data_IF_976472276902
#
_entry.id   IF_976472276902
#
_cell.length_a   1.000
_cell.length_b   1.000
_cell.length_c   1.000
_cell.angle_alpha   90.00
_cell.angle_beta   90.00
_cell.angle_gamma   90.00
#
_symmetry.space_group_name_H-M   'P 1'
#
loop_
_entity.id
_entity.type
_entity.pdbx_description
1 polymer ?
#
# COMPACT_ATOMS: atom_id res chain seq x y z
N UNK A 1 14.30 -18.30 9.84
CA UNK A 1 13.77 -18.70 8.32
C UNK A 1 15.28 -18.89 7.66
N UNK A 2 15.19 -19.68 7.35
CA UNK A 2 16.67 -20.57 6.42
C UNK A 2 16.33 -19.42 4.98
N UNK A 3 17.49 -18.70 4.66
CA UNK A 3 17.89 -17.81 3.90
C UNK A 3 17.99 -18.16 2.35
N UNK A 4 18.78 -19.72 1.54
CA UNK A 4 19.17 -19.75 1.22
C UNK A 4 17.81 -20.18 -0.23
N UNK A 5 16.59 -20.44 0.16
CA UNK A 5 15.58 -20.70 -0.89
C UNK A 5 15.43 -19.29 -1.56
N UNK A 6 15.25 -18.31 -0.75
CA UNK A 6 15.50 -16.96 -1.19
C UNK A 6 16.31 -17.15 -2.56
N UNK A 7 17.83 -16.96 -2.23
CA UNK A 7 19.32 -16.76 -2.57
C UNK A 7 19.04 -17.72 -4.12
N UNK A 8 18.15 -18.86 -4.00
CA UNK A 8 18.32 -20.30 -4.72
C UNK A 8 17.05 -18.85 -6.14
N UNK A 9 15.70 -18.83 -5.37
CA UNK A 9 15.02 -18.02 -6.42
C UNK A 9 14.93 -16.80 -7.02
N UNK A 10 16.15 -15.98 -6.54
CA UNK A 10 16.46 -14.59 -7.07
C UNK A 10 17.22 -14.85 -7.78
N UNK A 11 18.64 -16.32 -7.66
CA UNK A 11 19.56 -15.86 -8.34
C UNK A 11 19.01 -17.07 -10.32
N UNK A 12 18.07 -17.63 -10.31
CA UNK A 12 17.28 -18.70 -11.25
C UNK A 12 16.56 -17.61 -11.75
N UNK A 13 15.86 -16.51 -11.41
CA UNK A 13 15.07 -15.67 -12.26
C UNK A 13 16.01 -14.48 -12.73
N UNK A 14 17.29 -14.46 -12.05
CA UNK A 14 18.00 -13.57 -12.62
C UNK A 14 18.71 -13.87 -13.47
N UNK A 15 19.25 -15.31 -13.59
CA UNK A 15 19.75 -16.52 -14.63
C UNK A 15 18.78 -16.30 -16.16
N UNK A 16 17.41 -16.46 -15.68
CA UNK A 16 16.14 -16.61 -16.65
C UNK A 16 16.41 -15.12 -17.60
N UNK A 17 16.41 -14.19 -16.95
CA UNK A 17 16.47 -12.97 -17.40
C UNK A 17 17.76 -12.57 -18.04
N UNK A 18 18.96 -12.89 -17.72
CA UNK A 18 20.56 -12.69 -18.52
C UNK A 18 20.27 -14.02 -20.10
N UNK A 19 19.72 -15.15 -19.41
CA UNK A 19 19.49 -16.36 -20.81
C UNK A 19 19.28 -15.41 -21.86
N UNK A 20 17.70 -14.29 -21.83
CA UNK A 20 17.24 -14.23 -22.55
C UNK A 20 17.56 -12.67 -23.15
N UNK A 21 17.89 -12.25 -22.41
CA UNK A 21 18.33 -10.89 -22.66
C UNK A 21 19.86 -10.37 -22.77
N UNK A 22 20.75 -11.24 -22.71
CA UNK A 22 22.45 -10.56 -23.04
C UNK A 22 22.96 -11.34 -24.22
N UNK A 23 22.41 -13.03 -24.99
CA UNK A 23 22.58 -13.34 -26.04
C UNK A 23 22.41 -12.38 -27.25
N UNK A 24 21.03 -12.10 -27.40
CA UNK A 24 20.16 -10.64 -28.09
C UNK A 24 20.87 -9.98 -28.43
N UNK A 25 21.57 -9.19 -27.05
CA UNK A 25 22.26 -7.76 -27.08
C UNK A 25 23.49 -7.89 -28.09
N UNK A 26 24.30 -8.83 -27.69
CA UNK A 26 26.05 -8.91 -28.15
C UNK A 26 26.05 -9.76 -29.30
N UNK A 27 24.76 -10.98 -29.47
CA UNK A 27 25.12 -11.41 -31.25
C UNK A 27 25.57 -12.76 -31.06
N UNK A 28 26.13 -13.24 -29.88
CA UNK A 28 26.63 -14.13 -29.67
C UNK A 28 25.80 -14.98 -28.25
N UNK A 29 26.23 -16.69 -28.58
CA UNK A 29 25.63 -17.75 -28.10
C UNK A 29 25.05 -17.19 -26.40
N UNK A 30 25.97 -16.91 -25.53
CA UNK A 30 26.49 -17.09 -24.24
C UNK A 30 25.97 -15.24 -23.86
N UNK A 31 26.31 -14.14 -24.53
CA UNK A 31 26.04 -12.88 -24.42
C UNK A 31 27.12 -12.19 -24.05
N UNK A 32 28.22 -12.96 -22.85
CA UNK A 32 29.20 -12.58 -21.51
C UNK A 32 30.49 -12.12 -22.73
N UNK A 33 30.67 -12.33 -23.48
CA UNK A 33 32.07 -11.98 -24.33
C UNK A 33 31.88 -10.90 -25.50
N UNK A 34 31.01 -10.34 -25.63
CA UNK A 34 30.35 -9.25 -26.53
C UNK A 34 31.58 -8.02 -26.12
N UNK A 35 31.53 -7.53 -26.97
CA UNK A 35 32.75 -6.34 -26.70
C UNK A 35 31.73 -4.86 -26.67
N UNK A 36 30.75 -4.66 -26.53
CA UNK A 36 30.28 -3.77 -26.04
C UNK A 36 29.51 -3.43 -24.34
N UNK A 37 29.74 -2.52 -23.86
CA UNK A 37 29.47 -1.81 -22.84
C UNK A 37 28.66 -2.04 -22.35
N UNK A 38 27.44 -2.14 -23.15
CA UNK A 38 25.66 -2.26 -22.71
C UNK A 38 25.51 -3.69 -22.07
N UNK A 39 26.17 -4.41 -22.89
CA UNK A 39 25.91 -6.46 -22.27
C UNK A 39 26.66 -6.39 -20.52
N UNK A 40 27.98 -5.60 -20.95
CA UNK A 40 28.58 -5.95 -19.65
C UNK A 40 27.63 -5.56 -18.21
N UNK A 41 27.23 -4.15 -18.65
CA UNK A 41 26.50 -3.40 -17.64
C UNK A 41 25.72 -3.93 -17.18
N UNK A 42 24.50 -4.80 -18.12
CA UNK A 42 23.76 -5.89 -18.03
C UNK A 42 23.46 -6.31 -17.13
N UNK A 43 24.89 -7.31 -17.80
CA UNK A 43 25.52 -8.15 -16.81
C UNK A 43 25.92 -8.16 -15.49
N UNK A 44 26.43 -6.68 -14.96
CA UNK A 44 26.73 -6.42 -13.91
C UNK A 44 25.85 -5.96 -12.85
N UNK A 45 24.57 -5.40 -13.75
CA UNK A 45 23.33 -5.07 -12.91
C UNK A 45 22.66 -6.34 -12.12
N UNK A 46 22.72 -7.37 -13.14
CA UNK A 46 21.74 -8.74 -12.69
C UNK A 46 22.62 -9.61 -11.90
N UNK A 47 24.08 -9.26 -11.56
CA UNK A 47 24.87 -9.96 -10.59
C UNK A 47 24.30 -9.06 -9.09
N UNK A 48 24.38 -8.19 -9.39
CA UNK A 48 24.62 -6.87 -7.94
C UNK A 48 22.80 -7.30 -7.70
N UNK A 49 22.11 -7.05 -8.16
CA UNK A 49 21.12 -7.40 -8.07
C UNK A 49 20.33 -8.85 -7.48
N UNK A 50 21.15 -9.85 -8.11
CA UNK A 50 20.68 -11.14 -7.64
C UNK A 50 21.38 -11.31 -6.10
N UNK A 51 22.28 -11.00 -5.72
CA UNK A 51 22.78 -10.82 -4.50
C UNK A 51 22.34 -9.51 -3.50
N UNK A 52 22.43 -8.29 -3.90
CA UNK A 52 21.95 -7.39 -2.98
C UNK A 52 19.76 -7.38 -2.61
N UNK A 53 19.30 -8.31 -3.19
CA UNK A 53 17.85 -8.48 -3.13
C UNK A 53 17.46 -8.96 -1.71
N UNK A 54 18.11 -10.51 -1.81
CA UNK A 54 18.26 -11.11 -0.37
C UNK A 54 18.80 -10.98 0.88
N UNK A 55 20.05 -9.85 0.72
CA UNK A 55 20.71 -9.04 1.76
C UNK A 55 20.13 -8.23 2.42
N UNK A 56 19.24 -7.22 1.40
CA UNK A 56 18.65 -6.44 1.66
C UNK A 56 16.99 -6.44 2.64
N UNK A 57 16.85 -7.81 2.20
CA UNK A 57 15.67 -8.14 3.10
C UNK A 57 16.80 -8.63 4.38
N UNK A 58 17.51 -9.27 4.73
CA UNK A 58 18.36 -9.78 5.90
C UNK A 58 18.56 -8.05 6.79
N UNK A 59 19.23 -7.12 5.61
CA UNK A 59 19.72 -6.49 6.61
C UNK A 59 19.44 -5.36 8.21
N UNK A 60 17.53 -5.35 7.71
CA UNK A 60 16.58 -5.13 8.67
C UNK A 60 17.13 -6.19 9.81
N UNK A 61 17.23 -7.56 9.78
CA UNK A 61 17.52 -7.83 11.18
C UNK A 61 18.73 -8.24 11.62
N UNK A 62 20.14 -7.30 10.99
CA UNK A 62 21.61 -7.81 11.34
C UNK A 62 22.09 -6.66 12.32
N UNK A 63 21.52 -5.46 12.31
CA UNK A 63 22.58 -4.75 12.73
C UNK A 63 21.89 -3.85 13.96
N UNK A 64 22.79 -4.49 14.76
CA UNK A 64 22.79 -4.32 16.51
C UNK A 64 23.70 -3.52 16.45
N UNK A 65 24.77 -3.01 15.88
CA UNK A 65 26.05 -2.41 15.77
C UNK A 65 26.16 -1.07 14.92
N UNK A 66 26.46 0.18 15.57
CA UNK A 66 25.98 1.30 15.34
C UNK A 66 26.88 1.72 13.33
N UNK A 67 27.61 1.27 13.20
CA UNK A 67 28.80 0.85 12.14
C UNK A 67 28.04 0.17 11.14
N UNK A 68 27.23 -1.21 11.74
CA UNK A 68 26.78 -2.29 10.88
C UNK A 68 25.40 -1.49 10.20
N UNK A 69 24.62 -0.47 11.37
CA UNK A 69 23.23 0.61 10.73
C UNK A 69 23.09 0.71 9.93
N UNK A 70 24.27 2.01 9.45
CA UNK A 70 24.61 2.52 8.24
C UNK A 70 24.89 1.62 6.99
N UNK A 71 25.47 0.65 6.96
CA UNK A 71 25.70 -0.37 5.90
C UNK A 71 25.03 -0.96 5.11
N UNK A 72 24.07 -1.62 6.33
CA UNK A 72 22.78 -2.84 5.79
C UNK A 72 21.87 -1.34 5.83
N UNK A 73 21.42 -0.22 6.35
CA UNK A 73 20.62 0.51 5.56
C UNK A 73 20.82 0.66 3.98
N UNK A 74 21.95 1.24 3.82
CA UNK A 74 22.86 1.03 2.38
C UNK A 74 22.22 0.54 1.32
N UNK A 75 22.59 -1.17 2.31
CA UNK A 75 22.38 -2.31 0.96
C UNK A 75 20.62 -2.72 1.79
N UNK A 76 20.00 -2.31 2.24
CA UNK A 76 18.80 -2.17 2.18
C UNK A 76 18.00 -1.61 1.04
N UNK A 77 18.69 -0.50 0.99
CA UNK A 77 18.28 0.80 -0.03
C UNK A 77 18.39 -0.56 -1.17
N UNK A 78 19.77 -0.74 -1.59
CA UNK A 78 20.27 -0.84 -2.85
C UNK A 78 19.60 -2.43 -3.07
N UNK A 79 18.86 -3.13 -2.08
CA UNK A 79 18.53 -4.57 -2.31
C UNK A 79 16.78 -4.14 -2.91
N UNK A 80 15.80 -3.25 -1.75
CA UNK A 80 14.49 -2.75 -2.41
C UNK A 80 14.77 -2.01 -4.04
N UNK A 81 15.55 -1.03 -4.43
CA UNK A 81 15.89 -0.77 -5.73
C UNK A 81 15.77 -1.10 -6.68
N UNK A 82 16.60 -2.40 -6.43
CA UNK A 82 17.01 -3.42 -7.36
C UNK A 82 15.59 -4.55 -7.06
N UNK A 83 15.43 -4.63 -6.67
CA UNK A 83 13.97 -5.41 -6.35
C UNK A 83 13.02 -4.49 -7.30
N UNK A 84 12.72 -3.46 -7.09
CA UNK A 84 12.03 -2.57 -7.58
C UNK A 84 12.28 -2.59 -9.05
N UNK A 85 13.35 -2.41 -9.94
CA UNK A 85 14.17 -2.34 -11.08
C UNK A 85 13.80 -3.95 -11.67
N UNK A 86 14.42 -5.04 -10.87
CA UNK A 86 14.24 -6.25 -11.55
C UNK A 86 12.98 -6.69 -11.83
N UNK A 87 11.72 -6.40 -11.30
CA UNK A 87 10.22 -6.63 -10.99
C UNK A 87 9.98 -6.65 -12.20
N UNK A 88 10.31 -5.15 -12.61
CA UNK A 88 9.52 -4.51 -14.28
C UNK A 88 10.78 -5.28 -15.61
N UNK A 89 11.69 -5.79 -14.91
CA UNK A 89 12.63 -6.18 -16.15
C UNK A 89 12.30 -7.48 -16.39
N UNK A 90 11.58 -8.22 -14.96
CA UNK A 90 11.28 -9.19 -15.20
C UNK A 90 10.40 -10.02 -16.21
N UNK A 91 9.31 -8.42 -15.80
CA UNK A 91 7.86 -8.88 -16.55
C UNK A 91 7.84 -8.44 -17.56
N UNK A 92 8.85 -7.33 -17.84
CA UNK A 92 8.25 -6.97 -19.75
C UNK A 92 9.94 -7.95 -20.45
N UNK A 93 10.52 -8.68 -19.78
CA UNK A 93 11.17 -9.92 -19.73
C UNK A 93 10.09 -11.29 -20.44
N UNK A 94 9.64 -11.42 -19.95
CA UNK A 94 8.28 -12.45 -20.13
C UNK A 94 6.92 -12.03 -21.14
N UNK A 95 7.16 -10.78 -21.29
CA UNK A 95 6.04 -9.74 -22.33
C UNK A 95 6.76 -10.33 -23.59
N UNK A 96 7.84 -9.70 -23.18
CA UNK A 96 8.87 -9.57 -24.53
C UNK A 96 8.86 -11.36 -25.32
N UNK A 97 8.93 -12.46 -24.22
CA UNK A 97 9.02 -13.61 -24.60
C UNK A 97 7.80 -14.58 -25.35
N UNK A 98 6.74 -13.84 -24.56
CA UNK A 98 5.26 -13.91 -25.29
C UNK A 98 5.12 -13.44 -26.55
N UNK A 99 5.68 -12.22 -26.71
CA UNK A 99 5.50 -10.98 -28.08
C UNK A 99 6.58 -12.12 -29.08
N UNK A 100 7.69 -12.57 -28.91
CA UNK A 100 8.56 -12.92 -29.86
C UNK A 100 8.16 -14.56 -30.30
N UNK A 101 7.48 -14.96 -29.34
CA UNK A 101 7.28 -16.74 -29.49
C UNK A 101 5.57 -16.29 -30.47
N UNK A 102 4.43 -15.69 -30.24
CA UNK A 102 3.36 -14.87 -30.79
C UNK A 102 3.72 -14.82 -32.41
N UNK A 103 4.92 -14.10 -32.56
CA UNK A 103 5.16 -13.54 -33.68
C UNK A 103 6.02 -14.23 -34.86
N UNK A 104 6.21 -15.29 -34.22
CA UNK A 104 7.28 -16.56 -34.43
C UNK A 104 6.09 -17.27 -34.88
N UNK A 105 5.32 -17.85 -34.18
CA UNK A 105 4.15 -18.38 -34.60
C UNK A 105 3.33 -17.99 -35.49
N UNK A 106 2.98 -16.89 -35.87
CA UNK A 106 2.24 -15.96 -36.67
C UNK A 106 2.62 -16.39 -38.35
N UNK A 107 4.40 -16.02 -38.27
CA UNK A 107 4.95 -16.52 -39.64
C UNK A 107 5.04 -17.58 -39.87
N UNK A 108 4.97 -18.66 -38.77
CA UNK A 108 4.98 -20.07 -39.24
C UNK A 108 3.22 -20.72 -40.28
N UNK A 109 2.80 -19.55 -38.95
CA UNK A 109 1.07 -20.00 -40.17
C UNK A 109 0.68 -19.26 -41.38
N UNK A 110 1.97 -18.28 -42.12
CA UNK A 110 1.93 -17.78 -42.94
C UNK A 110 1.57 -15.75 -43.01
N UNK A 111 1.44 -15.57 -41.79
CA UNK A 111 1.50 -14.19 -41.68
C UNK A 111 2.45 -13.24 -41.38
N UNK A 112 3.23 -13.11 -42.78
CA UNK A 112 4.77 -11.98 -42.55
C UNK A 112 3.92 -10.69 -43.00
N UNK A 113 4.22 -9.82 -41.38
CA UNK A 113 3.45 -8.23 -41.54
C UNK A 113 4.41 -7.80 -41.41
N UNK A 114 5.97 -8.28 -41.25
CA UNK A 114 7.09 -7.22 -40.53
C UNK A 114 8.12 -7.68 -41.63
N UNK A 115 8.59 -5.99 -41.38
CA UNK A 115 10.21 -5.87 -42.23
C UNK A 115 11.37 -6.29 -41.84
N UNK A 116 10.50 -6.63 -40.02
CA UNK A 116 12.08 -6.98 -39.60
C UNK A 116 12.52 -8.75 -39.59
N UNK A 117 13.50 -8.78 -39.65
CA UNK A 117 14.71 -10.07 -39.22
C UNK A 117 13.88 -10.43 -37.87
N UNK A 118 14.21 -12.08 -37.89
CA UNK A 118 13.87 -12.34 -36.02
C UNK A 118 15.25 -12.25 -34.85
N UNK A 119 16.34 -12.05 -35.70
CA UNK A 119 17.36 -11.58 -34.67
C UNK A 119 17.45 -10.06 -35.04
N UNK A 120 16.90 -9.19 -35.86
CA UNK A 120 16.81 -7.54 -35.29
C UNK A 120 15.45 -7.09 -34.38
N UNK A 121 14.29 -7.84 -34.35
CA UNK A 121 13.37 -7.91 -33.65
C UNK A 121 13.70 -8.29 -31.83
N UNK A 122 14.34 -9.52 -32.18
CA UNK A 122 15.47 -9.67 -31.09
C UNK A 122 16.16 -8.63 -30.09
N UNK A 123 16.86 -8.22 -30.64
CA UNK A 123 18.26 -7.31 -30.58
C UNK A 123 17.31 -6.33 -30.11
N UNK A 124 16.00 -5.73 -31.05
CA UNK A 124 15.78 -4.24 -30.78
C UNK A 124 14.89 -4.46 -29.34
N UNK A 125 14.02 -5.70 -29.00
CA UNK A 125 13.64 -6.05 -28.08
C UNK A 125 14.10 -6.07 -26.62
N UNK A 126 15.87 -6.79 -26.95
CA UNK A 126 15.88 -6.91 -25.61
C UNK A 126 16.49 -5.26 -25.39
N UNK A 127 17.01 -4.64 -26.44
CA UNK A 127 17.73 -3.44 -26.01
C UNK A 127 16.60 -2.60 -24.95
N UNK A 128 15.16 -2.39 -25.62
CA UNK A 128 14.18 -1.98 -25.25
C UNK A 128 13.80 -2.37 -23.63
N UNK A 129 13.78 -3.51 -23.28
CA UNK A 129 13.50 -3.90 -22.12
C UNK A 129 13.99 -3.63 -21.17
N UNK A 130 15.64 -3.36 -20.65
CA UNK A 130 16.16 -2.71 -19.71
C UNK A 130 15.82 -1.26 -19.54
N UNK A 131 16.04 -0.65 -20.85
CA UNK A 131 15.34 0.85 -20.54
C UNK A 131 13.93 0.96 -19.79
N UNK A 132 13.27 0.52 -20.67
CA UNK A 132 11.72 0.79 -19.92
C UNK A 132 11.72 -0.01 -18.63
N UNK A 133 12.12 -0.70 -18.19
CA UNK A 133 12.54 -0.95 -17.11
C UNK A 133 12.98 -0.40 -15.90
N UNK A 134 14.16 0.36 -16.24
CA UNK A 134 14.53 1.62 -15.60
C UNK A 134 13.88 3.02 -15.71
N UNK A 135 13.19 3.02 -16.95
CA UNK A 135 12.19 4.36 -16.65
C UNK A 135 10.87 4.30 -15.94
N UNK A 136 10.64 2.88 -15.95
CA UNK A 136 9.49 2.74 -15.25
C UNK A 136 9.51 3.10 -13.74
N UNK A 137 10.94 2.10 -13.04
CA UNK A 137 11.28 2.12 -11.65
C UNK A 137 11.65 3.49 -11.44
N UNK A 138 12.45 4.66 -12.49
CA UNK A 138 12.64 5.88 -12.01
C UNK A 138 11.38 6.73 -11.70
N UNK A 139 10.31 6.60 -12.76
CA UNK A 139 8.93 7.29 -12.40
C UNK A 139 8.53 6.56 -11.17
N UNK A 140 8.48 5.38 -10.96
CA UNK A 140 7.88 4.28 -9.70
C UNK A 140 8.71 4.90 -8.35
N UNK A 141 10.07 5.53 -8.70
CA UNK A 141 10.53 6.14 -7.18
C UNK A 141 9.96 7.31 -7.28
N UNK A 142 9.91 8.16 -7.83
CA UNK A 142 9.84 10.08 -7.94
C UNK A 142 8.39 9.70 -7.03
N UNK A 143 7.43 8.74 -7.70
CA UNK A 143 5.95 8.39 -7.05
C UNK A 143 6.00 8.42 -5.50
N UNK A 144 6.86 7.51 -5.54
CA UNK A 144 6.33 7.06 -4.32
C UNK A 144 7.04 7.48 -2.84
N UNK A 145 8.50 8.80 -3.60
CA UNK A 145 9.09 9.97 -2.60
C UNK A 145 8.20 11.09 -2.32
N UNK A 146 7.41 11.10 -3.45
CA UNK A 146 6.09 12.35 -3.40
C UNK A 146 5.10 12.03 -2.27
N UNK A 147 4.90 13.74 -1.22
CA UNK A 147 3.59 13.32 -0.36
C UNK A 147 2.63 12.88 -1.27
N UNK A 148 1.92 11.77 -0.73
CA UNK A 148 0.82 11.12 -1.02
C UNK A 148 -0.33 12.53 -1.50
N UNK A 149 -1.38 12.72 -2.58
CA UNK A 149 -2.19 13.29 -3.26
C UNK A 149 -3.09 12.79 -2.21
N UNK A 150 -4.14 14.20 -2.32
CA UNK A 150 -5.53 13.80 -1.64
C UNK A 150 -6.70 13.17 -2.42
N UNK A 151 -7.12 12.61 -2.46
CA UNK A 151 -7.87 11.58 -3.10
C UNK A 151 -9.45 12.11 -2.22
N UNK A 152 -10.89 12.46 -2.82
CA UNK A 152 -12.11 12.80 -2.20
C UNK A 152 -12.86 12.23 -2.45
N UNK A 153 -13.53 11.12 -1.65
CA UNK A 153 -15.28 10.55 -2.33
C UNK A 153 -16.06 10.93 -1.21
N UNK A 154 -17.18 11.11 -2.42
CA UNK A 154 -18.34 11.34 -0.95
C UNK A 154 -18.60 9.94 -1.23
N UNK A 155 -19.52 9.27 0.26
CA UNK A 155 -19.89 8.12 0.19
C UNK A 155 -21.09 8.06 0.47
N UNK A 156 -22.25 8.21 -0.35
CA UNK A 156 -24.32 7.95 0.11
C UNK A 156 -24.36 7.43 1.07
N UNK A 157 -24.50 7.62 2.17
CA UNK A 157 -25.68 6.92 3.03
C UNK A 157 -27.00 6.92 3.01
N UNK A 158 -27.44 5.79 3.05
CA UNK A 158 -29.53 5.73 3.33
C UNK A 158 -29.79 6.77 4.75
N UNK A 159 -30.31 7.38 4.85
CA UNK A 159 -30.67 7.53 5.97
C UNK A 159 -29.71 8.51 6.84
N UNK A 160 -28.87 9.06 6.24
CA UNK A 160 -28.04 9.84 6.91
C UNK A 160 -28.38 11.16 7.82
N UNK A 161 -28.07 11.62 9.09
CA UNK A 161 -28.85 12.59 9.55
C UNK A 161 -28.03 13.80 9.08
N UNK A 162 -29.25 15.00 8.95
CA UNK A 162 -28.69 16.80 7.95
C UNK A 162 -27.36 17.28 8.95
N UNK A 163 -26.84 16.55 10.16
CA UNK A 163 -25.96 16.96 10.98
C UNK A 163 -24.70 16.14 10.56
N UNK A 164 -24.95 15.30 10.18
CA UNK A 164 -23.88 14.40 9.81
C UNK A 164 -23.20 14.58 8.07
N UNK A 165 -24.53 15.44 6.89
CA UNK A 165 -24.09 15.76 5.99
C UNK A 165 -22.56 16.67 5.78
N UNK A 166 -21.72 16.01 5.03
CA UNK A 166 -20.22 16.77 4.52
C UNK A 166 -19.52 16.37 6.21
N UNK A 167 -19.93 15.17 7.06
CA UNK A 167 -18.58 14.69 7.85
C UNK A 167 -17.79 13.94 7.06
N UNK A 168 -16.41 14.72 7.41
CA UNK A 168 -14.93 14.46 7.03
C UNK A 168 -14.60 13.15 7.42
N UNK A 169 -13.48 12.07 6.88
CA UNK A 169 -12.84 11.28 7.65
C UNK A 169 -11.75 10.91 6.89
N UNK A 170 -10.45 11.61 7.27
CA UNK A 170 -9.12 11.45 6.38
C UNK A 170 -8.23 10.05 7.15
N UNK A 171 -8.23 9.12 5.78
CA UNK A 171 -8.03 8.40 6.02
C UNK A 171 -6.49 8.23 5.50
N UNK A 172 -5.64 7.42 6.58
CA UNK A 172 -4.38 7.15 6.23
C UNK A 172 -3.90 6.16 6.33
N UNK A 173 -3.36 5.05 5.81
CA UNK A 173 -3.22 3.56 5.94
C UNK A 173 -1.41 2.88 5.26
N UNK A 174 -1.34 1.93 5.31
CA UNK A 174 -0.32 1.90 4.80
C UNK A 174 1.09 2.28 4.63
N UNK A 175 1.11 3.16 5.63
CA UNK A 175 2.99 3.96 5.85
C UNK A 175 3.95 3.50 5.70
N UNK A 176 4.18 2.00 6.36
CA UNK A 176 5.33 1.17 6.61
C UNK A 176 6.74 2.37 6.96
N UNK A 177 6.62 3.05 7.82
CA UNK A 177 7.60 3.72 8.43
C UNK A 177 8.78 2.49 8.77
N UNK A 178 9.70 2.41 8.62
CA UNK A 178 10.87 1.49 8.31
C UNK A 178 12.05 2.17 7.82
N UNK A 179 12.93 1.58 7.50
CA UNK A 179 14.45 1.77 6.97
C UNK A 179 14.23 2.51 5.81
N UNK A 180 13.50 2.80 4.94
CA UNK A 180 12.93 3.48 3.61
C UNK A 180 11.72 4.47 3.88
N UNK A 181 11.31 4.50 4.90
CA UNK A 181 10.15 5.74 5.20
C UNK A 181 10.37 6.24 6.62
N UNK A 182 10.95 7.10 6.52
CA UNK A 182 11.45 7.67 8.17
C UNK A 182 10.38 8.97 8.68
N UNK A 183 10.97 9.40 9.87
CA UNK A 183 10.21 10.57 10.30
C UNK A 183 10.12 11.71 9.59
N UNK A 184 11.04 12.04 8.12
CA UNK A 184 10.29 13.33 7.35
C UNK A 184 9.60 13.35 6.66
N UNK A 185 9.20 11.90 5.91
CA UNK A 185 8.44 11.75 5.17
C UNK A 185 6.96 11.55 5.72
N UNK A 186 7.18 10.93 7.44
CA UNK A 186 5.66 10.49 8.33
C UNK A 186 5.47 12.01 8.55
N UNK A 187 6.21 13.44 8.46
CA UNK A 187 5.97 14.65 8.79
C UNK A 187 5.13 15.06 7.77
N UNK A 188 5.55 15.28 6.16
CA UNK A 188 4.75 15.35 5.72
C UNK A 188 3.91 15.42 5.29
N UNK A 189 3.49 13.95 5.44
CA UNK A 189 1.86 13.03 5.63
C UNK A 189 0.82 13.52 6.88
N UNK A 190 1.48 13.96 8.27
CA UNK A 190 1.09 14.89 8.96
C UNK A 190 0.54 16.22 8.79
N UNK A 191 1.58 16.92 8.23
CA UNK A 191 1.28 18.27 7.95
C UNK A 191 -0.02 17.96 6.60
N UNK A 192 -0.02 17.03 5.59
CA UNK A 192 -1.28 17.09 4.81
C UNK A 192 -2.64 16.96 5.20
N UNK A 193 -2.42 16.05 6.47
CA UNK A 193 -3.84 15.35 6.40
C UNK A 193 -4.22 16.85 7.91
N UNK A 194 -3.80 17.21 8.39
CA UNK A 194 -3.81 18.22 9.58
C UNK A 194 -4.10 19.68 8.45
N UNK A 195 -3.61 19.79 7.32
CA UNK A 195 -4.34 20.55 6.31
C UNK A 195 -5.75 20.65 5.59
N UNK A 196 -6.18 18.76 5.94
CA UNK A 196 -7.53 19.09 5.47
C UNK A 196 -9.20 19.28 6.33
N UNK A 197 -8.55 20.00 7.46
CA UNK A 197 -9.09 19.84 8.58
C UNK A 197 -10.51 19.02 8.76
N UNK A 198 -9.98 17.57 8.74
CA UNK A 198 -10.96 16.49 9.04
C UNK A 198 -11.71 16.61 10.47
N UNK A 199 -13.07 15.99 10.24
CA UNK A 199 -13.33 15.63 11.63
C UNK A 199 -12.66 14.72 12.41
N UNK A 200 -11.83 13.69 11.96
CA UNK A 200 -11.99 12.39 12.24
C UNK A 200 -10.71 12.32 11.21
N UNK A 201 -9.78 11.48 12.29
CA UNK A 201 -8.26 11.10 11.04
C UNK A 201 -9.28 9.11 11.20
N UNK A 202 -8.57 8.47 10.50
CA UNK A 202 -8.85 7.20 10.60
C UNK A 202 -7.20 6.85 9.91
N UNK A 203 -6.46 5.80 10.81
CA UNK A 203 -4.93 5.27 10.60
C UNK A 203 -5.62 3.73 10.31
N UNK A 204 -6.05 3.12 9.27
CA UNK A 204 -6.35 1.66 8.87
C UNK A 204 -5.14 0.58 9.19
N UNK A 205 -4.16 0.98 9.82
CA UNK A 205 -3.21 0.01 9.57
C UNK A 205 -1.65 -0.41 9.26
N UNK A 206 -0.73 -0.74 9.13
CA UNK A 206 -0.10 -1.44 8.48
C UNK A 206 0.82 0.10 8.51
N UNK A 207 1.27 0.64 9.90
CA UNK A 207 1.68 1.99 10.08
C UNK A 207 3.74 1.36 10.19
N UNK A 208 3.71 0.37 10.24
CA UNK A 208 5.34 0.32 10.80
C UNK A 208 5.86 -0.83 10.54
N UNK A 209 7.20 -0.84 10.56
CA UNK A 209 8.10 -2.47 9.71
C UNK A 209 9.19 -2.27 10.39
N UNK A 210 9.11 -2.50 11.91
CA UNK A 210 10.10 -2.59 12.84
C UNK A 210 9.82 -2.56 14.41
N UNK A 211 10.61 -2.94 15.28
CA UNK A 211 10.08 -2.88 16.55
C UNK A 211 9.99 -1.31 17.02
N UNK A 212 9.36 -1.15 18.37
CA UNK A 212 9.28 0.27 19.23
C UNK A 212 10.66 0.53 19.63
N UNK A 213 11.14 0.26 19.94
CA UNK A 213 13.19 0.28 20.16
C UNK A 213 13.61 1.05 19.10
N UNK A 214 13.40 0.38 17.84
CA UNK A 214 13.79 0.99 16.22
C UNK A 214 13.08 1.90 15.99
N UNK A 215 11.98 2.33 15.97
CA UNK A 215 11.23 3.21 15.61
C UNK A 215 10.13 4.38 15.61
N UNK A 216 9.98 4.11 17.64
CA UNK A 216 8.95 5.04 18.05
C UNK A 216 9.71 6.30 17.94
N UNK A 217 10.88 6.87 17.61
CA UNK A 217 11.28 8.37 17.73
C UNK A 217 11.12 8.42 15.89
N UNK A 218 10.84 7.59 14.89
CA UNK A 218 10.55 7.68 13.50
C UNK A 218 8.86 7.96 13.59
N UNK A 219 7.80 7.79 14.34
CA UNK A 219 6.40 7.41 14.42
C UNK A 219 6.39 8.66 15.42
N UNK A 220 7.09 9.67 16.10
CA UNK A 220 6.57 10.43 16.93
C UNK A 220 5.73 11.84 16.33
N UNK A 221 6.08 11.81 15.11
CA UNK A 221 5.15 13.10 14.14
C UNK A 221 4.07 12.93 14.22
N UNK A 222 2.99 11.10 14.87
CA UNK A 222 1.89 10.84 14.83
C UNK A 222 1.28 11.66 15.80
N UNK A 223 1.78 12.35 16.76
CA UNK A 223 1.42 12.89 17.97
C UNK A 223 0.70 14.47 17.79
N UNK A 224 0.98 14.84 16.44
CA UNK A 224 0.79 15.93 15.74
C UNK A 224 -0.21 15.47 14.89
N UNK A 225 -0.88 14.74 14.74
CA UNK A 225 -1.92 14.21 14.30
C UNK A 225 -3.64 15.28 14.68
N UNK A 226 -3.97 16.44 14.09
CA UNK A 226 -5.31 16.94 14.69
C UNK A 226 -6.42 16.80 13.89
N UNK A 227 -7.49 16.61 14.58
CA UNK A 227 -8.88 16.46 13.98
C UNK A 227 -10.02 16.84 15.19
N UNK A 228 -11.12 17.20 14.68
CA UNK A 228 -11.82 17.80 15.83
C UNK A 228 -12.54 16.52 16.63
N UNK A 229 -12.68 15.07 16.60
CA UNK A 229 -13.24 14.41 17.35
C UNK A 229 -11.80 13.34 17.79
N UNK A 230 -10.58 13.22 17.14
CA UNK A 230 -9.50 12.79 17.18
C UNK A 230 -9.04 11.32 16.71
N UNK A 231 -8.13 11.21 16.64
CA UNK A 231 -7.34 10.14 15.68
C UNK A 231 -7.41 8.58 16.12
N UNK A 232 -8.08 7.77 15.22
CA UNK A 232 -8.57 6.61 15.59
C UNK A 232 -7.82 5.53 15.10
N UNK A 233 -7.33 4.41 15.25
CA UNK A 233 -5.77 3.29 14.74
C UNK A 233 -7.04 1.79 15.20
N UNK A 234 -6.57 1.16 13.60
CA UNK A 234 -6.71 0.22 13.98
C UNK A 234 -5.45 -0.84 13.36
N UNK A 235 -5.20 -1.79 14.02
CA UNK A 235 -4.13 -2.99 13.37
C UNK A 235 -4.16 -3.42 12.35
N UNK A 236 -2.81 -3.38 11.59
CA UNK A 236 -3.15 -4.63 10.26
C UNK A 236 -1.76 -5.25 10.91
N UNK A 237 -1.47 -5.84 9.37
CA UNK A 237 -0.67 -7.35 9.56
C UNK A 237 0.78 -7.25 10.35
N UNK A 238 1.39 -5.78 9.67
CA UNK A 238 2.50 -4.89 10.01
C UNK A 238 2.90 -5.31 11.25
N UNK A 239 1.60 -4.78 12.45
CA UNK A 239 1.87 -4.21 13.77
C UNK A 239 2.16 -5.68 13.97
N UNK A 240 1.46 -6.97 14.02
CA UNK A 240 1.52 -8.21 14.48
C UNK A 240 3.26 -8.51 14.11
N UNK A 241 3.55 -8.41 13.08
CA UNK A 241 5.28 -8.98 13.11
C UNK A 241 6.01 -8.36 13.16
N UNK A 242 5.85 -7.20 13.56
CA UNK A 242 6.32 -5.81 14.86
C UNK A 242 6.72 -5.70 15.98
N UNK A 243 5.15 -6.93 16.47
CA UNK A 243 5.20 -6.44 18.19
C UNK A 243 3.84 -5.68 18.38
N UNK A 244 2.64 -6.39 18.41
CA UNK A 244 1.34 -5.38 18.11
C UNK A 244 1.27 -4.95 19.75
N UNK A 245 1.23 -5.87 20.53
CA UNK A 245 1.10 -5.32 21.96
C UNK A 245 2.07 -4.12 22.32
N UNK A 246 3.16 -3.80 22.59
CA UNK A 246 4.02 -2.53 22.26
C UNK A 246 4.00 -1.74 21.09
N UNK A 247 3.65 -2.07 19.55
CA UNK A 247 2.55 -0.56 19.41
C UNK A 247 1.57 -0.16 19.81
N UNK A 248 0.94 -0.85 20.04
CA UNK A 248 -0.77 -0.45 20.48
C UNK A 248 -0.62 0.20 21.64
N UNK A 249 0.88 -0.03 22.73
CA UNK A 249 0.78 0.77 23.83
C UNK A 249 1.75 2.03 23.72
N UNK A 250 2.53 2.09 22.43
CA UNK A 250 3.14 3.08 21.67
C UNK A 250 2.31 4.25 21.06
N UNK A 251 0.90 3.55 20.11
CA UNK A 251 0.47 4.47 19.90
C UNK A 251 -0.83 5.14 20.58
N UNK A 252 -1.02 4.53 21.55
CA UNK A 252 -1.73 5.51 22.96
C UNK A 252 -1.41 6.37 23.21
N UNK A 253 0.08 6.09 23.81
CA UNK A 253 0.84 6.95 24.34
C UNK A 253 1.12 8.18 23.43
N UNK A 254 1.03 7.98 22.27
CA UNK A 254 0.78 9.21 21.21
C UNK A 254 -0.15 10.02 21.32
N UNK A 255 -1.32 9.77 21.54
CA UNK A 255 -2.85 10.13 21.94
C UNK A 255 -3.81 9.52 20.58
N UNK A 256 -3.25 8.25 20.43
CA UNK A 256 -3.92 7.58 19.10
C UNK A 256 -5.20 7.08 19.85
N UNK A 257 -6.70 7.04 19.55
CA UNK A 257 -7.58 5.70 20.36
C UNK A 257 -7.16 4.76 19.13
N UNK A 258 -6.79 3.69 19.82
CA UNK A 258 -6.57 2.59 19.02
C UNK A 258 -7.75 1.45 19.45
N UNK A 259 -8.44 0.79 18.47
CA UNK A 259 -9.76 0.65 18.43
C UNK A 259 -9.41 -0.93 18.03
N UNK A 260 -9.54 -2.59 19.10
CA UNK A 260 -9.46 -3.63 19.33
C UNK A 260 -10.78 -4.11 19.65
N UNK A 261 -11.61 -4.20 18.30
CA UNK A 261 -12.87 -5.01 18.53
C UNK A 261 -13.74 -4.06 19.20
N UNK A 262 -13.78 -2.69 19.37
CA UNK A 262 -14.11 -1.76 19.93
C UNK A 262 -14.84 -0.51 18.78
N UNK A 263 -16.05 0.34 19.41
CA UNK A 263 -16.47 1.52 18.88
C UNK A 263 -16.56 2.89 19.72
N UNK A 264 -16.51 3.76 19.76
CA UNK A 264 -16.67 5.21 19.98
C UNK A 264 -18.04 5.90 19.02
N UNK A 265 -19.33 6.18 19.92
CA UNK A 265 -20.44 7.34 19.71
C UNK A 265 -19.38 8.66 19.25
N UNK A 266 -19.39 9.43 18.12
CA UNK A 266 -19.05 10.27 17.93
C UNK A 266 -20.14 11.23 17.42
N UNK A 267 -20.41 12.35 18.48
CA UNK A 267 -21.39 13.67 18.58
C UNK A 267 -21.24 14.79 17.48
N UNK A 268 -21.67 14.90 16.28
CA UNK A 268 -21.84 16.01 15.29
C UNK A 268 -23.16 16.98 15.63
N UNK A 269 -22.66 18.09 15.68
CA UNK A 269 -23.35 19.54 15.94
C UNK A 269 -23.67 19.91 14.44
N UNK A 270 -24.41 20.54 14.40
CA UNK A 270 -24.95 21.40 12.84
C UNK A 270 -23.81 22.51 12.92
N UNK A 271 -23.34 22.31 11.37
CA UNK A 271 -22.43 23.46 11.42
C UNK A 271 -22.86 24.87 10.95
N UNK A 272 -22.80 26.07 11.80
CA UNK A 272 -23.35 27.29 11.41
C UNK A 272 -23.25 27.81 10.24
N UNK A 273 -23.70 27.99 9.41
CA UNK A 273 -23.25 28.73 7.94
C UNK A 273 -23.32 27.24 6.57
N UNK A 274 -23.44 25.94 7.05
CA UNK A 274 -24.13 24.67 5.83
C UNK A 274 -25.59 24.81 6.15
N UNK A 275 -26.46 25.51 5.81
CA UNK A 275 -27.72 25.61 6.17
C UNK A 275 -28.14 25.20 4.61
N UNK A 276 -29.90 24.71 4.83
CA UNK A 276 -30.06 24.25 3.49
C UNK A 276 -30.74 24.83 2.56
N UNK A 277 -30.68 24.55 1.54
CA UNK A 277 -30.66 25.06 -0.31
C UNK A 277 -31.83 25.85 -0.17
N UNK A 278 -32.42 26.17 1.13
CA UNK A 278 -33.56 27.17 0.91
C UNK A 278 -33.41 28.49 2.14
N UNK A 279 -32.13 28.60 2.21
CA UNK A 279 -32.09 29.97 3.23
C UNK A 279 -32.27 29.72 4.33
N UNK A 280 -32.49 29.49 5.04
CA UNK A 280 -33.34 29.00 6.37
C UNK A 280 -32.17 28.77 7.27
N UNK A 281 -32.10 29.15 8.40
CA UNK A 281 -31.06 29.01 9.37
C UNK A 281 -31.15 27.95 9.81
N UNK A 282 -30.53 26.69 9.66
CA UNK A 282 -29.83 25.21 10.76
C UNK A 282 -31.12 25.69 11.73
N UNK A 283 -31.81 25.12 12.50
CA UNK A 283 -32.49 24.78 14.18
C UNK A 283 -31.11 24.77 14.87
N UNK A 284 -30.86 25.96 15.55
CA UNK A 284 -29.39 25.81 16.95
C UNK A 284 -30.09 24.89 17.64
N UNK A 285 -29.08 23.64 17.71
CA UNK A 285 -28.99 22.76 18.69
C UNK A 285 -29.34 21.37 18.59
N UNK A 286 -29.39 21.42 16.93
CA UNK A 286 -29.41 20.11 16.71
C UNK A 286 -28.26 19.08 16.54
N UNK A 287 -27.79 18.30 17.41
CA UNK A 287 -26.72 17.09 17.28
C UNK A 287 -27.11 16.04 16.56
N UNK A 288 -26.34 15.05 16.02
CA UNK A 288 -26.57 13.43 15.18
C UNK A 288 -25.16 12.72 16.03
N UNK A 289 -25.35 11.56 15.96
CA UNK A 289 -24.08 10.65 16.61
C UNK A 289 -24.15 9.60 15.22
N UNK A 290 -22.75 9.42 15.13
CA UNK A 290 -22.27 7.72 13.79
C UNK A 290 -21.37 7.10 14.98
N UNK A 291 -21.45 5.76 14.84
CA UNK A 291 -20.73 4.72 15.49
C UNK A 291 -19.28 4.23 14.85
N UNK A 292 -18.10 4.71 15.50
CA UNK A 292 -16.91 4.28 14.47
C UNK A 292 -16.16 3.54 15.33
N UNK A 293 -16.94 2.05 14.77
CA UNK A 293 -16.00 1.35 15.66
C UNK A 293 -14.77 0.50 14.44
N UNK A 294 -13.97 -0.15 14.99
CA UNK A 294 -13.03 -0.86 14.75
C UNK A 294 -12.10 -2.00 15.17
N UNK A 295 -11.81 -2.72 14.01
CA UNK A 295 -11.60 -4.51 14.38
C UNK A 295 -10.01 -4.51 14.19
N UNK A 296 -9.49 -5.61 14.85
CA UNK A 296 -7.69 -5.95 15.03
C UNK A 296 -7.90 -6.70 13.37
N UNK A 297 -6.75 -6.77 13.15
CA UNK A 297 -5.94 -7.25 11.66
C UNK A 297 -6.66 -8.41 11.52
N UNK A 298 -7.29 -9.17 10.32
CA UNK A 298 -8.12 -10.20 9.98
C UNK A 298 -7.42 -11.58 10.22
N UNK A 299 -5.57 -11.06 10.42
CA UNK A 299 -4.97 -12.90 10.37
C UNK A 299 -4.54 -12.26 12.34
N UNK A 300 -4.81 -11.68 12.96
CA UNK A 300 -4.58 -11.28 14.25
C UNK A 300 -4.28 -12.59 15.08
N UNK A 301 -5.04 -13.38 14.97
CA UNK A 301 -5.53 -14.62 15.86
C UNK A 301 -4.69 -15.38 15.53
N UNK A 302 -4.06 -15.60 14.47
CA UNK A 302 -2.53 -16.27 14.61
C UNK A 302 -1.39 -16.19 14.90
N UNK A 303 -1.30 -14.53 15.83
CA UNK A 303 -0.25 -14.34 16.43
C UNK A 303 -0.69 -14.07 18.08
N UNK A 304 -1.94 -13.65 18.10
CA UNK A 304 -2.45 -13.63 19.44
C UNK A 304 -4.57 -14.06 19.42
N UNK A 305 -4.74 -15.14 20.30
CA UNK A 305 -6.10 -15.85 19.86
C UNK A 305 -7.25 -14.55 20.54
N UNK A 306 -6.70 -13.76 21.65
CA UNK A 306 -7.48 -12.81 22.01
C UNK A 306 -7.74 -11.79 20.86
N UNK A 307 -6.78 -11.42 20.01
CA UNK A 307 -7.06 -10.48 18.86
C UNK A 307 -7.45 -11.10 17.84
N UNK A 308 -9.06 -11.96 18.11
CA UNK A 308 -9.74 -12.25 16.76
C UNK A 308 -10.63 -11.24 16.58
N UNK A 309 -10.21 -10.67 14.69
CA UNK A 309 -10.96 -10.08 14.55
C UNK A 309 -12.36 -9.82 14.64
N UNK A 310 -13.62 -9.56 15.03
CA UNK A 310 -14.83 -9.52 14.81
C UNK A 310 -15.54 -8.18 15.10
N UNK A 311 -16.22 -7.96 14.02
CA UNK A 311 -17.31 -6.45 13.34
C UNK A 311 -18.17 -6.75 14.41
N UNK A 312 -18.93 -7.97 14.84
CA UNK A 312 -19.91 -7.94 15.96
C UNK A 312 -19.58 -7.48 16.64
N UNK A 313 -18.54 -8.20 17.53
CA UNK A 313 -18.42 -7.66 18.92
C UNK A 313 -17.57 -6.25 19.27
N UNK A 314 -16.86 -6.00 17.83
CA UNK A 314 -17.33 -4.54 17.96
C UNK A 314 -18.00 -3.38 18.11
N UNK A 315 -19.42 -3.84 17.69
CA UNK A 315 -20.51 -3.32 17.86
C UNK A 315 -21.71 -3.40 19.31
N UNK A 316 -20.94 -4.07 20.10
CA UNK A 316 -21.38 -4.86 21.53
C UNK A 316 -21.85 -3.50 22.22
N UNK A 317 -23.12 -2.92 22.87
CA UNK A 317 -23.71 -1.86 23.04
C UNK A 317 -23.50 -0.63 22.42
N UNK A 318 -23.39 -0.56 20.98
CA UNK A 318 -23.63 0.54 20.36
C UNK A 318 -24.77 1.01 20.24
N UNK A 319 -25.33 2.63 20.26
CA UNK A 319 -27.01 2.61 20.10
C UNK A 319 -27.17 2.40 18.73
N UNK A 320 -28.54 2.25 18.42
CA UNK A 320 -29.29 1.35 17.48
C UNK A 320 -30.00 2.48 16.46
N UNK A 321 -29.94 2.69 15.61
CA UNK A 321 -29.85 3.58 14.10
C UNK A 321 -29.27 4.13 14.10
N UNK A 322 -28.36 4.55 14.52
CA UNK A 322 -27.11 5.36 13.83
C UNK A 322 -26.47 4.65 12.75
N UNK A 323 -25.74 5.96 11.70
CA UNK A 323 -24.87 5.48 11.18
C UNK A 323 -23.41 4.46 11.81
N UNK A 324 -23.36 3.63 11.01
CA UNK A 324 -22.13 2.72 11.41
C UNK A 324 -20.85 2.75 10.18
N UNK A 325 -19.47 2.94 10.75
CA UNK A 325 -18.19 3.36 9.88
C UNK A 325 -17.58 2.21 10.63
N UNK A 326 -16.79 1.27 9.56
CA UNK A 326 -15.95 0.46 10.30
C UNK A 326 -14.42 0.94 9.81
N UNK A 327 -13.38 0.65 10.97
CA UNK A 327 -12.21 0.58 10.51
C UNK A 327 -11.80 -1.04 10.73
N UNK A 328 -11.04 -1.48 9.36
CA UNK A 328 -10.85 -2.58 8.99
C UNK A 328 -9.89 -2.92 7.84
N UNK A 329 -8.88 -2.84 8.81
CA UNK A 329 -7.53 -3.33 7.84
C UNK A 329 -6.94 -4.03 6.72
N UNK A 330 -7.90 -5.08 6.48
CA UNK A 330 -7.99 -6.37 5.30
C UNK A 330 -9.55 -5.68 5.00
N UNK A 331 -9.80 -5.42 3.05
CA UNK A 331 -10.68 -5.69 2.86
C UNK A 331 -11.40 -6.84 2.89
N UNK A 332 -11.10 -7.80 3.19
CA UNK A 332 -11.68 -9.27 3.31
C UNK A 332 -12.77 -9.47 4.55
N UNK A 333 -12.51 -8.31 5.22
CA UNK A 333 -13.86 -8.15 6.61
C UNK A 333 -15.37 -8.12 6.31
N UNK A 334 -15.19 -7.57 4.82
CA UNK A 334 -16.08 -7.28 4.25
C UNK A 334 -17.47 -7.76 4.18
N UNK A 335 -17.40 -8.99 4.48
CA UNK A 335 -18.54 -9.88 4.57
C UNK A 335 -18.68 -10.06 6.04
N UNK A 336 -18.27 -9.84 7.06
CA UNK A 336 -18.37 -9.64 8.38
C UNK A 336 -18.86 -8.48 8.84
N UNK A 337 -18.41 -7.09 8.44
CA UNK A 337 -19.04 -6.11 8.87
C UNK A 337 -20.38 -5.99 7.99
N UNK A 338 -20.87 -6.36 7.00
CA UNK A 338 -21.86 -6.46 6.18
C UNK A 338 -23.29 -7.13 7.02
N UNK A 339 -22.55 -8.56 7.29
CA UNK A 339 -23.47 -9.30 8.53
C UNK A 339 -23.63 -8.16 9.94
N UNK A 340 -22.19 -7.98 10.41
CA UNK A 340 -22.67 -6.65 11.60
C UNK A 340 -24.04 -5.63 11.09
N UNK A 341 -24.29 -5.46 9.97
CA UNK A 341 -25.05 -4.17 10.04
C UNK A 341 -23.63 -3.16 9.92
N UNK A 342 -23.14 -2.99 9.20
CA UNK A 342 -22.53 -1.66 9.00
C UNK A 342 -22.65 -1.32 7.63
N UNK A 343 -22.16 0.13 7.34
CA UNK A 343 -22.42 1.41 6.16
C UNK A 343 -21.80 1.39 5.49
N UNK A 344 -20.74 1.87 6.34
CA UNK A 344 -19.10 1.75 5.64
C UNK A 344 -17.87 0.99 6.14
N UNK A 345 -16.91 0.51 5.53
CA UNK A 345 -16.15 0.06 6.03
C UNK A 345 -14.56 1.09 5.02
N UNK A 346 -13.57 1.16 5.51
CA UNK A 346 -12.89 2.25 5.62
C UNK A 346 -11.20 0.57 5.71
N UNK A 347 -10.38 0.28 4.26
CA UNK A 347 -9.75 -0.40 4.49
C UNK A 347 -8.36 0.09 3.87
N UNK A 348 -7.42 -0.90 4.12
CA UNK A 348 -6.03 -0.56 2.98
C UNK A 348 -5.18 -1.98 2.38
N UNK A 349 -4.31 -2.26 3.16
CA UNK A 349 -3.40 -3.69 2.70
C UNK A 349 -3.12 -4.04 1.84
N UNK A 350 -3.93 -4.03 0.59
CA UNK A 350 -3.91 -3.81 -0.88
C UNK A 350 -2.93 -2.97 -1.76
N UNK A 351 -2.43 -2.31 -1.24
CA UNK A 351 -2.14 -0.78 -1.95
C UNK A 351 -2.15 -0.58 -3.64
N UNK A 352 -3.52 -1.19 -3.50
CA UNK A 352 -3.77 -1.04 -5.12
C UNK A 352 -2.88 -1.55 -5.86
N UNK A 353 -1.84 -2.74 -5.42
CA UNK A 353 -1.16 -3.56 -6.18
C UNK A 353 -0.08 -2.79 -5.95
N UNK A 354 0.53 -1.74 -5.42
CA UNK A 354 1.88 -0.64 -5.68
C UNK A 354 2.24 -0.45 -6.75
N UNK A 355 2.63 -1.27 -7.46
CA UNK A 355 3.22 -1.30 -9.17
C UNK A 355 2.47 -2.38 -10.04
N UNK A 356 2.31 -2.02 -11.45
CA UNK A 356 1.73 -2.65 -12.53
C UNK A 356 2.95 -3.85 -12.68
N UNK A 357 2.76 -5.35 -12.77
CA UNK A 357 1.16 -5.50 -12.74
C UNK A 357 0.50 -6.39 -11.78
N UNK A 358 1.08 -6.25 -10.59
CA UNK A 358 0.92 -6.95 -9.06
C UNK A 358 -0.50 -6.48 -8.66
N UNK A 359 -0.74 -5.31 -9.13
CA UNK A 359 -2.55 -5.06 -9.25
C UNK A 359 -3.62 -6.15 -9.92
N UNK A 360 -2.96 -6.93 -10.86
CA UNK A 360 -3.80 -7.85 -11.16
C UNK A 360 -3.94 -9.31 -10.54
N UNK A 361 -2.78 -8.87 -9.46
CA UNK A 361 -2.95 -10.58 -8.55
C UNK A 361 -3.56 -10.31 -7.30
N UNK A 362 -3.83 -8.84 -7.08
CA UNK A 362 -4.61 -8.07 -5.72
C UNK A 362 -6.08 -9.55 -5.60
N UNK A 363 -6.62 -9.32 -6.86
CA UNK A 363 -8.11 -9.98 -6.90
C UNK A 363 -7.98 -11.15 -6.37
N UNK A 364 -6.94 -12.05 -6.28
CA UNK A 364 -6.73 -13.83 -6.05
C UNK A 364 -6.96 -13.76 -4.28
N UNK A 365 -6.32 -12.82 -3.97
CA UNK A 365 -6.50 -12.69 -1.93
C UNK A 365 -7.17 -11.63 -1.64
N UNK A 366 -7.84 -10.42 -2.21
CA UNK A 366 -8.64 -9.18 -1.79
C UNK A 366 -9.54 -9.05 -2.59
N UNK A 367 -11.06 -9.41 -1.77
CA UNK A 367 -11.97 -8.78 -2.83
C UNK A 367 -11.97 -7.52 -3.26
N UNK A 368 -11.66 -6.67 -2.87
CA UNK A 368 -11.15 -5.24 -3.83
C UNK A 368 -10.20 -4.70 -3.83
N UNK A 369 -9.40 -4.44 -4.50
CA UNK A 369 -8.41 -3.96 -4.64
C UNK A 369 -7.85 -2.40 -4.54
N UNK A 370 -8.93 -1.58 -4.75
CA UNK A 370 -9.03 -0.27 -4.63
C UNK A 370 -10.36 0.91 -4.37
N UNK A 371 -10.37 1.82 -4.25
CA UNK A 371 -11.35 2.62 -4.39
C UNK A 371 -12.78 2.24 -3.54
N UNK A 372 -13.45 3.06 -3.98
CA UNK A 372 -15.03 3.11 -3.43
C UNK A 372 -15.73 1.53 -4.25
N UNK A 373 -15.84 0.94 -3.62
CA UNK A 373 -16.99 -0.24 -3.98
C UNK A 373 -18.08 -0.87 -3.18
N UNK A 374 -19.31 -1.47 -3.57
CA UNK A 374 -20.08 -1.93 -2.96
C UNK A 374 -20.42 -3.44 -2.55
N UNK A 375 -20.56 -3.86 -1.30
CA UNK A 375 -21.00 -5.01 -1.17
C UNK A 375 -22.24 -5.13 -0.45
N UNK A 376 -23.36 -5.16 -1.48
CA UNK A 376 -25.06 -4.83 -1.18
C UNK A 376 -25.38 -3.91 -0.82
N UNK A 377 -25.50 -3.36 1.03
CA UNK A 377 -26.07 -2.73 1.33
C UNK A 377 -24.37 -1.83 1.64
N UNK A 378 -23.51 -2.17 2.48
CA UNK A 378 -22.42 -2.26 2.67
C UNK A 378 -21.59 -1.22 1.61
N UNK A 379 -20.89 -0.18 1.73
CA UNK A 379 -19.84 0.75 1.22
C UNK A 379 -18.26 0.27 1.49
N UNK A 380 -17.20 -0.21 0.84
CA UNK A 380 -16.14 -0.40 1.04
C UNK A 380 -15.03 0.33 0.30
N UNK A 381 -14.51 1.54 1.13
CA UNK A 381 -13.58 1.84 0.58
C UNK A 381 -12.11 1.16 1.16
N UNK A 382 -10.99 1.09 -0.08
CA UNK A 382 -10.29 0.31 -0.22
C UNK A 382 -8.78 1.04 -0.62
N UNK A 383 -8.27 1.83 0.75
CA UNK A 383 -7.04 2.88 0.33
C UNK A 383 -5.89 2.27 -0.55
N UNK A 384 -5.30 3.15 -1.72
CA UNK A 384 -4.19 2.22 -2.37
C UNK A 384 -3.14 2.33 -1.57
N UNK A 385 -3.00 2.96 -0.06
CA UNK A 385 -2.01 3.51 0.80
C UNK A 385 -1.78 4.86 0.77
N UNK A 386 -0.24 5.29 1.88
CA UNK A 386 -0.48 6.47 1.84
C UNK A 386 1.39 6.16 1.83
N UNK A 387 2.23 5.26 2.37
CA UNK A 387 3.07 5.10 2.23
C UNK A 387 3.35 3.78 0.69
N UNK A 388 4.42 2.91 0.86
CA UNK A 388 4.36 1.77 0.29
C UNK A 388 5.37 1.24 0.76
N UNK A 389 5.15 -0.22 0.67
CA UNK A 389 6.03 -1.59 1.48
C UNK A 389 6.88 -2.07 0.26
N UNK A 390 8.33 -2.69 1.08
CA UNK A 390 9.12 -2.90 0.25
C UNK A 390 9.75 -2.13 -0.75
N UNK A 391 9.88 -2.53 -2.04
CA UNK A 391 10.71 -1.60 -3.18
C UNK A 391 9.31 -0.21 -3.22
N UNK A 392 10.66 1.08 -2.84
CA UNK A 392 10.10 2.26 -3.16
C UNK A 392 10.14 2.46 -4.51
N UNK A 393 8.72 2.47 -5.36
CA UNK A 393 8.19 2.24 -5.96
C UNK A 393 6.25 2.17 -5.97
N UNK A 394 6.09 3.22 -6.99
CA UNK A 394 4.87 3.52 -7.17
C UNK A 394 4.11 3.59 -8.77
N UNK A 395 3.71 2.73 -10.26
CA UNK A 395 3.56 2.69 -11.00
C UNK A 395 2.13 1.95 -11.54
N UNK A 396 1.13 3.27 -11.80
CA UNK A 396 -0.02 2.42 -11.82
C UNK A 396 -0.92 2.35 -11.14
N UNK A 397 -0.55 2.78 -9.55
CA UNK A 397 -1.41 2.71 -7.87
C UNK A 397 -0.26 3.91 -7.21
N UNK A 398 -0.81 5.34 -7.30
CA UNK A 398 -0.47 5.88 -6.54
C UNK A 398 -0.53 6.23 -5.19
N UNK A 399 0.00 6.71 -4.45
CA UNK A 399 -0.09 7.15 -3.09
C UNK A 399 -1.12 7.83 -2.92
N UNK A 400 -2.01 7.71 -1.57
CA UNK A 400 -3.13 8.99 -1.31
C UNK A 400 -2.86 8.62 0.26
N UNK A 401 -3.62 9.71 0.47
CA UNK A 401 -4.47 10.42 1.98
C UNK A 401 -5.85 10.41 1.61
N UNK A 402 -6.43 9.75 1.57
CA UNK A 402 -8.05 10.01 1.46
C UNK A 402 -8.54 10.89 2.49
N UNK A 403 -10.33 11.17 1.59
CA UNK A 403 -10.59 12.54 2.50
C UNK A 403 -12.37 11.87 2.05
N UNK A 404 -12.33 11.60 3.07
CA UNK A 404 -14.31 10.58 3.00
C UNK A 404 -15.08 11.99 3.11
N UNK A 405 -15.89 12.04 2.69
CA UNK A 405 -17.04 12.96 3.22
C UNK A 405 -18.36 11.77 2.91
N UNK A 406 -19.30 11.80 4.18
CA UNK A 406 -20.61 10.96 3.91
C UNK A 406 -21.42 12.05 3.80
N UNK A 407 -22.55 11.86 2.77
CA UNK A 407 -23.59 12.80 2.09
C UNK A 407 -25.11 11.89 2.17
N UNK A 408 -25.96 12.30 2.07
CA UNK A 408 -26.81 11.59 1.90
C UNK A 408 -27.07 11.19 0.62
N UNK A 409 -28.08 9.85 0.12
CA UNK A 409 -28.11 8.89 -0.52
C UNK A 409 -29.54 9.16 -1.70
#
# INVERSE_FOLDING_TARGET
MRLWPVFIVSVLFHAYAGLRLLPALSGDAWGLFGPTWPVRTLAAVLVVSALSIPLGLLGHRLGRQPFAELAMRALTWVGLLCMGFFSSLMMLTLLRDAALTAWWGAGVAGFQASALTAGEAARLSASAVPLLAAAVTLWGFVNARRTAAVVRVDVPLVGLPLALQGFTLAQISDIHVGPTIRRHYLRRIVQRVNSLDADVVAVTGDLIDGSVAELAHQVAPLADLQSRHGTFFVTGNHEYYSGAHAWIKELRRLGLTVLMNEHVVIEQAIRSGEGSSSGAPAPSGMSASLVLAGVTDFHAAHFDPAHRSDPADALAGAPPGLPRVLLAHQPRSADAALRAGFDLQLSGHTHGGQFWPWNLFVPLQQPFTAGLNRLESLWVYTSSGTGYWGPPKRFGAPSEITLIRLVAA
#
